data_IF_092221595782
#
_entry.id   IF_092221595782
#
_cell.length_a   1.000
_cell.length_b   1.000
_cell.length_c   1.000
_cell.angle_alpha   90.00
_cell.angle_beta   90.00
_cell.angle_gamma   90.00
#
_symmetry.space_group_name_H-M   'P 1'
#
loop_
_entity.id
_entity.type
_entity.pdbx_description
1 polymer ?
#
# COMPACT_ATOMS: atom_id res chain seq x y z
N UNK A 1 51.23 7.11 43.61
CA UNK A 1 50.88 8.48 42.61
C UNK A 1 50.22 9.46 43.14
N UNK A 2 51.27 10.89 43.29
CA UNK A 2 50.83 11.96 44.21
C UNK A 2 49.43 12.73 43.41
N UNK A 3 48.55 13.28 44.07
CA UNK A 3 47.77 13.82 43.75
C UNK A 3 47.60 15.13 42.38
N UNK A 4 49.03 15.77 42.32
CA UNK A 4 49.59 16.57 41.30
C UNK A 4 49.92 15.61 39.73
N UNK A 5 49.46 14.37 39.82
CA UNK A 5 49.80 13.39 38.74
C UNK A 5 48.49 13.16 37.84
N UNK A 6 47.79 13.27 38.66
CA UNK A 6 46.42 12.59 38.46
C UNK A 6 45.97 14.16 37.60
N UNK A 7 45.88 15.30 38.18
CA UNK A 7 45.51 16.35 37.63
C UNK A 7 45.98 16.81 36.19
N UNK A 8 47.05 16.49 35.51
CA UNK A 8 47.65 17.06 35.05
C UNK A 8 47.59 16.00 33.65
N UNK A 9 47.19 14.46 34.00
CA UNK A 9 47.10 13.43 33.25
C UNK A 9 45.57 13.80 32.42
N UNK A 10 44.41 13.96 33.51
CA UNK A 10 42.72 14.76 33.30
C UNK A 10 42.99 16.10 32.53
N UNK A 11 43.95 16.75 32.61
CA UNK A 11 44.27 18.23 31.52
C UNK A 11 44.37 17.69 30.05
N UNK A 12 45.38 16.98 30.18
CA UNK A 12 46.67 16.20 29.12
C UNK A 12 45.47 15.53 28.07
N UNK A 13 44.94 15.00 28.85
CA UNK A 13 43.29 13.65 28.40
C UNK A 13 42.13 14.67 27.89
N UNK A 14 41.72 16.24 28.29
CA UNK A 14 40.73 16.93 28.41
C UNK A 14 41.19 17.91 27.16
N UNK A 15 42.18 17.89 26.41
CA UNK A 15 42.67 19.11 25.47
C UNK A 15 43.23 18.12 24.55
N UNK A 16 43.58 16.86 24.33
CA UNK A 16 43.85 15.96 23.14
C UNK A 16 42.75 15.63 22.30
N UNK A 17 43.21 15.48 21.32
CA UNK A 17 42.13 15.16 20.03
C UNK A 17 41.80 13.90 19.98
N UNK A 18 40.15 13.48 19.91
CA UNK A 18 39.81 12.30 20.00
C UNK A 18 40.33 11.50 18.99
N UNK A 19 40.62 11.73 17.94
CA UNK A 19 41.43 11.03 16.69
C UNK A 19 42.79 10.47 17.14
N UNK A 20 43.77 11.55 17.78
CA UNK A 20 44.95 11.37 18.17
C UNK A 20 44.73 10.80 19.59
N UNK A 21 43.95 10.10 20.43
CA UNK A 21 43.69 9.21 21.15
C UNK A 21 43.66 8.46 20.79
N UNK A 22 41.84 7.84 20.02
CA UNK A 22 41.98 6.54 19.04
C UNK A 22 43.48 5.88 18.43
N UNK A 23 43.87 7.05 18.14
CA UNK A 23 45.28 6.22 17.09
C UNK A 23 46.15 5.80 18.15
N UNK A 24 46.54 6.94 19.00
CA UNK A 24 47.45 6.73 20.52
C UNK A 24 46.88 5.56 20.66
N UNK A 25 45.65 5.03 21.40
CA UNK A 25 45.25 3.73 22.17
C UNK A 25 45.82 2.33 21.12
N UNK A 26 45.40 2.94 20.19
CA UNK A 26 45.41 1.42 19.11
C UNK A 26 47.10 0.96 18.85
N UNK A 27 48.07 2.33 18.77
CA UNK A 27 49.65 1.97 18.68
C UNK A 27 50.09 1.58 20.05
N UNK A 28 49.50 2.37 21.18
CA UNK A 28 49.93 1.92 22.52
C UNK A 28 49.52 0.32 22.39
N UNK A 29 48.26 -0.23 22.22
CA UNK A 29 47.53 -1.44 22.66
C UNK A 29 48.49 -2.30 21.63
N UNK A 30 49.38 -1.85 20.18
CA UNK A 30 49.66 -2.68 19.59
C UNK A 30 50.91 -3.06 20.37
N UNK A 31 52.12 -2.03 21.17
CA UNK A 31 53.02 -2.29 21.72
C UNK A 31 53.00 -2.65 22.40
N UNK A 32 51.87 -2.62 23.85
CA UNK A 32 51.97 -3.09 24.92
C UNK A 32 50.86 -4.58 24.96
N UNK A 33 51.30 -5.46 24.96
CA UNK A 33 50.38 -6.56 24.80
C UNK A 33 49.54 -6.62 26.41
N UNK A 34 49.74 -6.02 27.55
CA UNK A 34 48.88 -6.16 28.92
C UNK A 34 47.82 -5.44 29.15
N UNK A 35 48.33 -3.82 28.46
CA UNK A 35 47.62 -2.92 28.28
C UNK A 35 46.38 -3.21 27.30
N UNK A 36 46.95 -4.24 26.12
CA UNK A 36 46.03 -4.59 25.25
C UNK A 36 45.04 -5.44 25.64
N UNK A 37 45.34 -6.08 26.31
CA UNK A 37 44.89 -7.59 26.98
C UNK A 37 43.90 -6.71 28.03
N UNK A 38 43.85 -5.91 29.27
CA UNK A 38 43.42 -5.00 29.86
C UNK A 38 41.99 -4.26 29.35
N UNK A 39 42.30 -3.76 28.04
CA UNK A 39 41.67 -2.84 27.30
C UNK A 39 40.66 -3.76 26.38
N UNK A 40 40.99 -5.00 25.90
CA UNK A 40 40.05 -5.78 25.49
C UNK A 40 38.97 -6.63 25.85
N UNK A 41 39.64 -7.29 27.46
CA UNK A 41 38.76 -7.49 28.62
C UNK A 41 38.06 -6.83 29.02
N UNK A 42 38.06 -5.49 29.12
CA UNK A 42 37.52 -4.14 29.41
C UNK A 42 35.82 -3.88 28.46
N UNK A 43 36.52 -3.87 26.95
CA UNK A 43 35.42 -3.10 26.47
C UNK A 43 34.83 -3.98 25.00
N UNK A 44 35.07 -5.46 25.22
CA UNK A 44 35.04 -6.36 24.22
C UNK A 44 33.54 -7.17 24.85
N UNK A 45 32.58 -6.95 24.62
CA UNK A 45 31.67 -7.94 24.78
C UNK A 45 31.92 -9.09 24.80
N UNK A 46 31.91 -10.31 25.86
CA UNK A 46 31.63 -11.91 25.91
C UNK A 46 30.89 -12.56 25.68
N UNK A 47 30.37 -13.37 24.66
CA UNK A 47 30.20 -14.99 24.93
C UNK A 47 30.81 -16.24 24.13
N UNK A 48 31.26 -17.17 24.49
CA UNK A 48 31.02 -18.19 25.45
C UNK A 48 31.58 -19.09 26.13
N UNK A 49 31.71 -20.36 27.19
CA UNK A 49 32.69 -21.40 26.44
C UNK A 49 31.06 -22.79 26.15
N UNK A 50 31.35 -23.40 25.13
CA UNK A 50 30.96 -24.57 24.83
C UNK A 50 31.84 -26.14 25.40
N UNK A 51 32.07 -27.31 25.02
CA UNK A 51 30.98 -27.87 25.67
C UNK A 51 31.54 -28.96 26.48
N UNK A 52 32.57 -28.81 27.35
CA UNK A 52 32.91 -29.38 28.43
C UNK A 52 33.22 -28.49 29.94
N UNK A 53 32.83 -27.47 29.78
CA UNK A 53 32.77 -27.24 31.21
C UNK A 53 31.63 -27.00 32.21
N UNK A 54 31.76 -27.50 33.30
CA UNK A 54 30.74 -28.07 34.46
C UNK A 54 30.06 -26.53 34.59
N UNK A 55 30.31 -25.22 34.34
CA UNK A 55 29.71 -24.14 34.63
C UNK A 55 29.67 -23.47 33.13
N UNK A 56 27.80 -23.48 33.24
CA UNK A 56 27.34 -22.49 32.21
C UNK A 56 26.97 -21.01 33.17
N UNK A 57 28.23 -20.38 31.96
CA UNK A 57 27.69 -18.70 32.63
C UNK A 57 26.11 -18.61 31.89
N UNK A 58 25.79 -17.75 32.69
CA UNK A 58 24.09 -17.60 32.06
C UNK A 58 24.33 -17.07 31.00
N UNK A 59 23.78 -17.45 29.56
CA UNK A 59 23.26 -16.97 28.54
C UNK A 59 22.83 -15.67 29.03
N UNK A 60 23.37 -14.09 28.48
CA UNK A 60 22.29 -12.70 28.94
C UNK A 60 20.94 -13.19 28.59
N UNK A 61 20.51 -12.73 29.89
CA UNK A 61 18.56 -13.50 29.60
C UNK A 61 17.98 -11.79 28.93
N UNK A 62 18.28 -12.26 27.46
CA UNK A 62 17.75 -11.52 26.53
C UNK A 62 16.39 -10.98 26.49
N UNK A 63 15.30 -12.21 26.85
CA UNK A 63 13.83 -11.78 27.18
C UNK A 63 13.63 -11.04 28.64
N UNK A 64 14.35 -11.34 29.74
CA UNK A 64 14.48 -10.17 30.42
C UNK A 64 14.62 -8.69 30.17
N UNK A 65 15.47 -8.43 29.39
CA UNK A 65 16.28 -7.47 29.18
C UNK A 65 15.30 -6.85 28.34
N UNK A 66 14.84 -7.65 27.29
CA UNK A 66 13.73 -6.90 26.41
C UNK A 66 12.20 -6.38 27.42
N UNK A 67 12.09 -7.29 28.10
CA UNK A 67 10.70 -6.88 28.72
C UNK A 67 11.28 -5.82 29.91
N UNK A 68 12.28 -6.21 30.52
CA UNK A 68 12.92 -4.42 31.08
C UNK A 68 12.75 -3.16 30.47
N UNK A 69 12.86 -3.34 29.04
CA UNK A 69 12.87 -2.14 28.30
C UNK A 69 11.45 -1.59 28.31
N UNK A 70 10.59 -2.86 27.86
CA UNK A 70 8.91 -2.24 27.92
C UNK A 70 8.55 -1.66 29.29
N UNK A 71 8.99 -2.52 30.63
CA UNK A 71 8.21 -2.55 32.13
C UNK A 71 9.20 -0.76 32.59
N UNK A 72 10.41 -0.41 31.72
CA UNK A 72 11.10 1.02 31.98
C UNK A 72 10.09 1.89 31.14
N UNK A 73 9.84 1.49 30.14
CA UNK A 73 8.88 2.41 28.96
C UNK A 73 7.55 2.44 29.12
N UNK A 74 7.40 1.96 30.24
CA UNK A 74 5.55 2.47 30.72
C UNK A 74 5.28 4.02 30.74
N UNK A 75 3.98 4.15 29.92
CA UNK A 75 3.42 5.74 29.50
C UNK A 75 2.29 5.19 30.19
N UNK A 76 1.21 6.27 30.55
CA UNK A 76 0.40 6.98 30.67
C UNK A 76 -0.32 7.74 30.12
N UNK A 77 -0.87 7.86 28.77
CA UNK A 77 -1.71 8.88 27.81
C UNK A 77 -2.83 9.24 28.65
N UNK A 78 -3.26 10.39 28.28
CA UNK A 78 -4.38 11.00 28.49
C UNK A 78 -5.25 11.36 27.23
N UNK A 79 -6.52 11.25 27.43
CA UNK A 79 -7.64 11.17 26.33
C UNK A 79 -7.53 12.44 26.31
N UNK A 80 -7.82 12.77 25.24
CA UNK A 80 -8.08 14.21 24.51
C UNK A 80 -9.77 14.57 25.00
N UNK A 81 -10.72 14.09 25.21
CA UNK A 81 -11.73 14.08 25.89
C UNK A 81 -11.74 14.05 27.79
N UNK A 82 -11.90 14.98 28.37
CA UNK A 82 -12.09 15.45 29.81
C UNK A 82 -12.34 14.51 30.75
N UNK A 83 -13.29 13.05 30.16
CA UNK A 83 -13.66 11.97 31.18
C UNK A 83 -12.57 10.85 30.63
N UNK A 84 -11.99 10.35 31.25
CA UNK A 84 -11.41 9.17 32.36
C UNK A 84 -11.58 7.78 31.82
N UNK A 85 -10.41 7.96 30.86
CA UNK A 85 -9.57 6.10 30.62
C UNK A 85 -8.63 6.65 30.21
N UNK A 86 -7.17 6.22 31.13
CA UNK A 86 -6.02 6.15 30.91
C UNK A 86 -5.54 5.01 30.43
N UNK A 87 -5.26 5.10 29.02
CA UNK A 87 -4.57 4.19 28.09
C UNK A 87 -3.07 3.83 28.88
N UNK A 88 -3.25 2.93 29.50
CA UNK A 88 -1.45 2.09 29.95
C UNK A 88 -1.16 1.40 28.86
N UNK A 89 -0.17 1.66 28.55
CA UNK A 89 1.15 0.56 27.38
C UNK A 89 2.09 1.43 27.92
N UNK A 90 3.01 1.45 26.50
CA UNK A 90 4.35 1.95 26.52
C UNK A 90 4.46 3.51 25.98
N UNK A 91 5.47 3.84 25.71
CA UNK A 91 6.13 5.31 24.68
C UNK A 91 7.13 4.11 23.79
N UNK A 92 7.52 4.12 22.75
CA UNK A 92 7.21 3.61 21.74
C UNK A 92 9.16 3.99 21.24
N UNK A 93 9.06 5.49 21.65
CA UNK A 93 10.46 5.63 21.06
C UNK A 93 11.59 5.45 22.22
N UNK A 94 10.92 5.51 23.28
CA UNK A 94 11.56 5.14 24.96
C UNK A 94 12.17 3.59 25.18
N UNK A 95 11.25 3.16 24.05
CA UNK A 95 11.29 1.08 24.08
C UNK A 95 12.48 0.61 22.85
N UNK A 96 11.94 1.05 21.88
CA UNK A 96 13.09 1.39 21.10
C UNK A 96 14.70 1.76 21.39
N UNK A 97 14.77 3.04 21.89
CA UNK A 97 16.10 3.60 22.36
C UNK A 97 16.56 2.46 23.18
N UNK A 98 15.93 1.56 24.39
CA UNK A 98 16.50 1.09 25.21
C UNK A 98 16.76 -0.38 24.54
N UNK A 99 15.83 -1.01 23.26
CA UNK A 99 16.61 -1.91 22.23
C UNK A 99 17.31 -1.74 21.91
N UNK A 100 17.74 -0.67 21.25
CA UNK A 100 18.81 -0.59 20.42
C UNK A 100 20.09 -0.53 20.61
N UNK A 101 20.69 -0.82 21.90
CA UNK A 101 22.00 -1.08 22.10
C UNK A 101 22.05 -2.88 21.93
N UNK A 102 21.37 -3.61 21.75
CA UNK A 102 21.13 -4.70 21.88
C UNK A 102 20.97 -5.41 20.55
N UNK A 103 20.53 -4.20 19.28
CA UNK A 103 20.73 -4.93 17.78
C UNK A 103 22.41 -4.27 17.75
N UNK A 104 22.24 -3.17 18.52
CA UNK A 104 24.19 -2.48 17.72
C UNK A 104 25.13 -3.69 18.57
N UNK A 105 24.69 -4.65 19.68
CA UNK A 105 25.05 -5.68 20.31
C UNK A 105 25.46 -6.63 19.27
N UNK A 106 24.24 -6.98 18.53
CA UNK A 106 24.04 -8.34 17.60
C UNK A 106 24.64 -8.52 16.41
N UNK A 107 24.68 -6.84 15.90
CA UNK A 107 25.65 -6.16 14.73
C UNK A 107 26.98 -6.13 14.69
N UNK A 108 27.38 -5.33 15.90
CA UNK A 108 29.05 -5.97 16.72
C UNK A 108 29.30 -7.22 16.69
N UNK A 109 28.65 -8.73 17.24
CA UNK A 109 28.87 -9.96 16.99
C UNK A 109 29.08 -10.38 15.61
N UNK A 110 27.86 -10.20 14.70
CA UNK A 110 28.34 -10.58 13.23
C UNK A 110 29.62 -10.10 12.62
N UNK A 111 29.82 -8.82 12.57
CA UNK A 111 31.30 -8.19 12.68
C UNK A 111 32.94 -9.17 12.97
N UNK A 112 32.59 -9.52 13.59
CA UNK A 112 33.26 -9.75 14.86
C UNK A 112 33.57 -11.61 14.87
N UNK A 113 32.71 -12.38 13.94
CA UNK A 113 32.79 -14.02 13.84
C UNK A 113 32.00 -14.36 15.23
N UNK A 114 31.34 -13.55 15.71
CA UNK A 114 30.46 -13.78 16.95
C UNK A 114 28.79 -14.76 16.41
N UNK A 115 29.04 -14.83 14.83
CA UNK A 115 27.22 -15.18 14.26
C UNK A 115 26.24 -15.74 15.27
N UNK A 116 26.59 -16.91 16.01
CA UNK A 116 26.07 -17.86 16.92
C UNK A 116 25.34 -16.72 17.88
N UNK A 117 25.89 -15.88 18.59
CA UNK A 117 25.54 -14.59 19.62
C UNK A 117 24.64 -13.87 18.84
N UNK A 118 24.65 -13.30 17.48
CA UNK A 118 23.79 -12.78 16.89
C UNK A 118 22.46 -13.03 16.55
N UNK A 119 22.25 -14.74 16.64
CA UNK A 119 21.49 -14.95 16.01
C UNK A 119 20.72 -15.34 16.60
N UNK A 120 21.27 -15.94 18.53
CA UNK A 120 20.33 -15.86 19.37
C UNK A 120 19.62 -14.47 20.11
N UNK A 121 20.65 -13.43 19.50
CA UNK A 121 19.85 -11.81 20.25
C UNK A 121 18.59 -11.73 19.23
N UNK A 122 18.92 -11.57 17.76
CA UNK A 122 18.00 -11.74 17.07
C UNK A 122 16.41 -12.39 17.08
N UNK A 123 16.66 -13.72 17.49
CA UNK A 123 15.88 -14.57 17.79
C UNK A 123 15.18 -14.16 19.19
N UNK A 124 15.55 -13.72 20.18
CA UNK A 124 15.06 -12.92 21.35
C UNK A 124 14.70 -11.70 21.21
N UNK A 125 15.00 -10.76 20.04
CA UNK A 125 14.18 -9.83 19.67
C UNK A 125 12.73 -10.38 19.05
N UNK A 126 13.34 -11.03 18.13
CA UNK A 126 11.56 -11.26 17.54
C UNK A 126 10.70 -12.17 18.34
N UNK A 127 10.82 -13.10 19.25
CA UNK A 127 10.80 -14.20 20.16
C UNK A 127 9.36 -13.69 21.00
N UNK A 128 10.36 -12.36 21.74
CA UNK A 128 9.98 -11.54 22.75
C UNK A 128 9.25 -10.36 22.78
N UNK A 129 9.61 -9.22 21.54
CA UNK A 129 8.90 -7.97 21.26
C UNK A 129 7.49 -8.41 21.32
N UNK A 130 6.62 -9.02 20.39
CA UNK A 130 5.23 -9.45 20.37
C UNK A 130 4.52 -9.86 22.09
N UNK A 131 5.15 -10.08 22.49
CA UNK A 131 4.93 -10.32 23.90
C UNK A 131 3.90 -8.86 24.95
N UNK A 132 4.75 -7.98 24.33
CA UNK A 132 4.62 -6.38 25.44
C UNK A 132 4.17 -5.33 24.03
N UNK A 133 4.18 -5.80 22.95
CA UNK A 133 4.08 -4.67 21.80
C UNK A 133 2.39 -4.68 21.43
N UNK A 134 1.70 -3.68 21.49
CA UNK A 134 0.64 -3.36 21.19
C UNK A 134 0.69 -2.08 20.00
N UNK A 135 -0.13 -2.22 18.86
CA UNK A 135 0.10 -1.24 18.08
C UNK A 135 -0.80 0.14 18.41
N UNK A 136 -1.81 0.05 19.21
CA UNK A 136 -2.12 1.60 19.29
C UNK A 136 -1.03 2.24 20.52
N UNK A 137 0.24 2.24 20.79
CA UNK A 137 1.38 2.42 21.53
C UNK A 137 2.42 3.25 20.65
N UNK A 138 2.65 2.58 19.83
CA UNK A 138 3.78 2.52 18.57
C UNK A 138 3.17 2.84 17.16
N UNK A 139 2.88 4.14 16.78
CA UNK A 139 2.41 4.54 16.00
C UNK A 139 3.66 5.30 14.82
N UNK A 140 4.13 5.83 15.70
CA UNK A 140 5.36 6.00 14.47
C UNK A 140 6.64 4.68 13.91
N UNK A 141 5.99 3.55 14.64
CA UNK A 141 6.70 2.11 14.38
C UNK A 141 7.84 2.17 14.78
N UNK A 142 7.80 2.94 16.26
CA UNK A 142 9.57 2.37 16.15
C UNK A 142 9.93 1.52 17.28
N UNK A 143 8.83 0.30 17.65
CA UNK A 143 9.83 -0.48 17.98
C UNK A 143 9.34 -1.58 17.16
N UNK A 144 8.38 -1.31 15.87
CA UNK A 144 8.52 -2.08 14.48
C UNK A 144 9.51 -1.75 14.02
N UNK A 145 10.45 -1.20 13.94
CA UNK A 145 11.60 -1.12 13.29
C UNK A 145 12.80 -1.89 13.91
N UNK A 146 12.80 -1.85 14.95
CA UNK A 146 13.57 -3.07 15.93
C UNK A 146 13.23 -4.62 15.94
N UNK A 147 12.63 -4.72 15.59
CA UNK A 147 11.63 -5.93 14.98
C UNK A 147 11.72 -6.60 13.97
N UNK A 148 11.66 -5.78 12.83
CA UNK A 148 12.24 -5.48 11.58
C UNK A 148 14.00 -5.77 11.25
N UNK A 149 14.43 -4.74 12.05
CA UNK A 149 16.09 -4.95 11.60
C UNK A 149 16.48 -6.48 12.24
N UNK A 150 15.88 -6.94 13.31
CA UNK A 150 15.96 -8.37 13.70
C UNK A 150 16.14 -9.19 12.96
N UNK A 151 15.23 -9.01 11.69
CA UNK A 151 14.76 -9.88 10.96
C UNK A 151 16.08 -9.96 9.93
N UNK A 152 16.16 -8.15 9.73
CA UNK A 152 17.12 -8.13 8.83
C UNK A 152 18.07 -9.17 9.01
N UNK A 153 18.97 -8.72 10.36
CA UNK A 153 20.04 -9.32 10.70
C UNK A 153 20.25 -10.57 10.64
N UNK A 154 18.87 -11.59 10.72
CA UNK A 154 19.11 -13.17 10.20
C UNK A 154 19.10 -13.05 8.81
N UNK A 155 18.34 -12.28 7.83
CA UNK A 155 18.70 -12.45 6.54
C UNK A 155 20.06 -12.01 5.74
N UNK A 156 20.76 -10.83 6.67
CA UNK A 156 22.12 -11.22 6.32
C UNK A 156 23.11 -12.11 7.08
N UNK A 157 23.18 -12.48 7.87
CA UNK A 157 23.37 -14.10 8.26
C UNK A 157 23.45 -15.16 7.62
N UNK A 158 22.25 -15.39 6.40
CA UNK A 158 21.69 -15.93 5.77
C UNK A 158 22.11 -16.24 4.14
N UNK A 159 22.16 -14.67 4.03
CA UNK A 159 23.29 -14.32 2.81
C UNK A 159 24.68 -14.32 2.96
N UNK A 160 25.20 -14.50 4.56
CA UNK A 160 26.91 -14.49 4.39
C UNK A 160 27.49 -15.53 4.34
N UNK A 161 27.30 -16.69 3.49
CA UNK A 161 26.92 -18.14 3.61
C UNK A 161 27.34 -18.73 4.64
N UNK A 162 26.06 -19.03 5.74
CA UNK A 162 26.04 -19.12 7.12
C UNK A 162 26.44 -20.77 6.78
N UNK A 163 26.98 -21.11 8.36
CA UNK A 163 27.83 -22.89 8.72
C UNK A 163 26.04 -23.61 8.36
N UNK A 164 26.38 -24.62 8.35
CA UNK A 164 25.39 -26.23 8.69
C UNK A 164 24.75 -25.90 10.23
N UNK A 165 25.64 -25.90 10.79
CA UNK A 165 24.74 -25.40 12.34
C UNK A 165 24.33 -24.34 12.87
N UNK A 166 24.63 -22.98 12.46
CA UNK A 166 24.03 -21.50 12.09
C UNK A 166 23.05 -21.47 11.73
N UNK A 167 22.82 -22.24 9.90
CA UNK A 167 21.10 -22.30 9.49
C UNK A 167 20.72 -23.90 9.87
N UNK A 168 20.86 -24.74 10.69
CA UNK A 168 20.02 -25.50 11.43
C UNK A 168 19.53 -25.30 12.56
N UNK A 169 20.47 -23.60 13.36
CA UNK A 169 20.14 -23.26 14.81
C UNK A 169 18.82 -21.78 14.34
N UNK A 170 19.00 -21.49 13.29
CA UNK A 170 17.96 -20.57 12.66
C UNK A 170 16.72 -21.32 12.42
N UNK A 171 16.64 -22.24 11.16
CA UNK A 171 15.57 -22.76 10.66
C UNK A 171 15.08 -23.83 11.70
N UNK A 172 15.78 -24.16 12.90
CA UNK A 172 14.87 -25.19 13.66
C UNK A 172 14.47 -24.12 14.83
N UNK A 173 14.54 -22.62 14.90
CA UNK A 173 14.04 -21.89 15.41
C UNK A 173 12.53 -21.18 14.76
N UNK A 174 12.63 -20.90 13.51
CA UNK A 174 11.43 -20.90 12.40
C UNK A 174 10.76 -22.07 12.51
N UNK A 175 10.99 -23.05 12.43
CA UNK A 175 9.88 -24.11 12.85
C UNK A 175 9.11 -24.19 13.68
N UNK A 176 9.62 -23.58 15.09
CA UNK A 176 8.64 -23.56 16.03
C UNK A 176 8.27 -22.03 16.08
N UNK A 177 8.30 -21.08 15.84
CA UNK A 177 7.65 -19.91 15.51
C UNK A 177 6.84 -19.38 14.59
N UNK A 178 6.72 -20.29 13.07
CA UNK A 178 5.82 -19.90 12.06
C UNK A 178 4.58 -20.59 12.49
N UNK A 179 3.67 -19.77 12.27
CA UNK A 179 2.62 -19.82 12.67
C UNK A 179 1.72 -19.58 14.09
N UNK A 180 2.43 -18.78 15.28
CA UNK A 180 2.20 -18.21 15.93
C UNK A 180 1.92 -17.30 15.95
N UNK A 181 0.30 -17.15 16.74
CA UNK A 181 -0.50 -15.87 16.68
C UNK A 181 0.26 -14.36 16.43
N UNK A 182 1.29 -14.44 17.78
CA UNK A 182 2.09 -13.65 18.06
C UNK A 182 2.70 -12.78 16.62
N UNK A 183 3.13 -13.80 15.99
CA UNK A 183 3.89 -12.98 15.01
C UNK A 183 3.15 -12.78 13.45
N UNK A 184 1.81 -12.98 13.90
CA UNK A 184 0.69 -12.17 12.45
C UNK A 184 1.11 -11.09 12.18
N UNK A 185 1.28 -10.36 13.03
CA UNK A 185 1.27 -8.64 12.97
C UNK A 185 2.02 -8.38 13.96
N UNK A 186 3.12 -7.09 13.06
CA UNK A 186 4.02 -6.36 14.21
C UNK A 186 4.50 -4.81 13.33
N UNK A 187 3.53 -5.04 12.29
CA UNK A 187 3.93 -3.84 11.00
C UNK A 187 4.00 -4.03 9.93
N UNK A 188 4.14 -3.55 9.10
CA UNK A 188 4.25 -3.56 7.74
C UNK A 188 6.03 -4.20 7.40
N UNK A 189 5.95 -5.21 6.65
CA UNK A 189 7.63 -5.62 6.00
C UNK A 189 8.24 -6.72 7.60
N UNK A 190 6.97 -7.07 8.65
CA UNK A 190 7.56 -8.20 9.77
C UNK A 190 7.28 -9.82 9.25
N UNK A 191 7.17 -9.70 8.52
CA UNK A 191 6.69 -11.66 8.27
C UNK A 191 7.87 -11.97 7.90
N UNK A 192 8.03 -13.21 9.08
CA UNK A 192 9.17 -14.66 8.83
C UNK A 192 9.23 -14.95 7.28
N UNK A 193 8.25 -15.09 6.92
CA UNK A 193 8.02 -15.99 5.83
C UNK A 193 9.28 -15.57 4.64
N UNK A 194 9.30 -14.23 5.10
CA UNK A 194 11.12 -13.90 4.16
C UNK A 194 11.89 -14.50 4.27
N UNK A 195 12.26 -15.26 5.02
CA UNK A 195 13.17 -15.96 5.79
C UNK A 195 12.86 -17.61 4.88
N UNK A 196 12.23 -18.38 4.56
CA UNK A 196 11.87 -19.27 3.84
C UNK A 196 12.33 -19.37 2.63
N UNK A 197 12.77 -18.91 1.51
CA UNK A 197 13.46 -18.37 0.68
C UNK A 197 15.04 -19.33 0.71
N UNK A 198 15.56 -18.59 1.82
CA UNK A 198 16.86 -19.28 2.06
C UNK A 198 16.95 -20.78 2.85
N UNK A 199 16.05 -20.75 3.58
CA UNK A 199 15.82 -22.57 4.10
C UNK A 199 15.61 -23.20 2.71
N UNK A 200 14.81 -22.84 1.44
CA UNK A 200 14.89 -23.82 0.04
C UNK A 200 16.18 -23.93 -0.60
N UNK A 201 16.99 -23.11 -0.33
CA UNK A 201 18.14 -23.31 -1.48
C UNK A 201 18.78 -24.44 -0.86
N UNK A 202 18.45 -25.84 -1.39
CA UNK A 202 19.56 -27.20 -1.40
C UNK A 202 20.54 -27.50 -0.63
N UNK A 203 20.79 -27.08 0.63
CA UNK A 203 21.72 -27.34 1.60
C UNK A 203 20.80 -28.25 2.28
N UNK A 204 21.00 -29.31 2.37
CA UNK A 204 20.61 -30.50 3.80
C UNK A 204 19.37 -30.78 3.37
N UNK A 205 18.46 -30.43 2.53
CA UNK A 205 17.01 -31.02 2.44
C UNK A 205 15.91 -30.22 3.30
N UNK A 206 16.32 -29.00 3.27
CA UNK A 206 15.72 -27.69 3.87
C UNK A 206 14.60 -27.13 3.07
N UNK A 207 14.19 -27.56 1.50
CA UNK A 207 13.46 -27.50 1.05
C UNK A 207 11.85 -28.29 1.18
N UNK A 208 12.25 -29.57 1.65
CA UNK A 208 11.19 -30.10 1.94
C UNK A 208 10.74 -30.20 3.41
N UNK A 209 11.19 -29.35 4.41
CA UNK A 209 11.09 -28.64 5.63
C UNK A 209 10.00 -27.84 5.04
N UNK A 210 10.67 -26.48 4.26
CA UNK A 210 9.69 -25.58 3.77
C UNK A 210 8.10 -25.79 3.31
N UNK A 211 8.73 -26.90 2.40
CA UNK A 211 6.99 -26.86 1.79
C UNK A 211 6.26 -27.87 1.96
N UNK A 212 6.93 -28.63 3.44
CA UNK A 212 5.62 -29.01 4.77
C UNK A 212 4.71 -27.96 5.39
N UNK A 213 5.81 -26.72 5.92
CA UNK A 213 5.52 -25.49 6.69
C UNK A 213 4.48 -25.11 5.65
N UNK A 214 4.75 -24.66 4.16
CA UNK A 214 3.89 -24.51 3.27
C UNK A 214 2.37 -24.48 3.23
N UNK A 215 2.63 -26.34 3.00
CA UNK A 215 1.31 -27.24 2.47
C UNK A 215 0.84 -27.29 4.36
N UNK A 216 1.10 -27.26 5.30
CA UNK A 216 0.33 -27.17 6.63
C UNK A 216 -0.25 -25.45 6.69
N UNK A 217 0.24 -24.66 6.19
CA UNK A 217 -0.49 -23.28 6.34
C UNK A 217 -2.00 -23.56 5.51
N UNK A 218 -1.55 -23.79 4.00
CA UNK A 218 -2.44 -24.06 2.71
C UNK A 218 -3.83 -24.73 3.33
N UNK A 219 -3.15 -26.07 4.46
CA UNK A 219 -4.66 -26.71 5.31
C UNK A 219 -5.64 -25.85 6.26
N UNK A 220 -4.47 -24.76 6.67
CA UNK A 220 -5.33 -24.68 7.77
C UNK A 220 -5.98 -22.92 7.41
N UNK A 221 -5.73 -22.41 6.66
CA UNK A 221 -5.68 -21.01 6.04
C UNK A 221 -7.22 -20.74 5.82
N UNK A 222 -7.84 -19.48 5.78
CA UNK A 222 -8.98 -19.04 4.73
C UNK A 222 -8.67 -18.45 3.90
N UNK A 223 -9.70 -18.64 3.00
CA UNK A 223 -9.79 -18.13 1.38
C UNK A 223 -8.27 -17.49 0.65
N UNK A 224 -8.25 -16.35 1.19
CA UNK A 224 -7.44 -15.59 0.85
C UNK A 224 -5.79 -15.52 1.52
N UNK A 225 -5.73 -16.07 2.49
CA UNK A 225 -4.49 -16.88 2.88
C UNK A 225 -3.96 -17.88 2.39
N UNK A 226 -4.84 -18.46 1.84
CA UNK A 226 -4.59 -20.09 1.14
C UNK A 226 -4.13 -19.60 -0.15
N UNK A 227 -5.13 -18.78 -0.60
CA UNK A 227 -4.21 -18.49 -2.09
C UNK A 227 -3.12 -17.78 -1.79
N UNK A 228 -2.70 -16.89 -1.03
CA UNK A 228 -1.51 -16.34 -0.94
C UNK A 228 -0.35 -17.73 -0.69
N UNK A 229 -0.47 -18.72 0.26
CA UNK A 229 0.17 -19.45 0.81
C UNK A 229 0.68 -20.49 -0.85
N UNK A 230 -0.94 -20.76 -1.35
CA UNK A 230 -0.63 -21.66 -2.86
C UNK A 230 0.20 -20.89 -3.93
N UNK A 231 0.15 -19.79 -3.91
CA UNK A 231 0.74 -18.86 -4.40
C UNK A 231 2.52 -18.77 -4.77
N UNK A 232 3.07 -18.53 -3.08
CA UNK A 232 3.79 -18.79 -3.00
C UNK A 232 4.99 -20.23 -2.79
N UNK A 233 3.90 -21.32 -3.04
CA UNK A 233 4.36 -22.74 -3.07
C UNK A 233 4.33 -23.23 -4.41
N UNK A 234 3.56 -21.98 -5.34
CA UNK A 234 3.85 -22.47 -6.86
C UNK A 234 5.23 -22.08 -7.36
N UNK A 235 5.78 -20.48 -6.94
CA UNK A 235 6.83 -20.10 -7.00
C UNK A 235 8.21 -21.01 -6.30
N UNK A 236 8.25 -21.04 -5.35
CA UNK A 236 9.07 -22.07 -4.20
C UNK A 236 9.61 -23.44 -5.02
N UNK A 237 8.58 -24.18 -5.75
CA UNK A 237 8.77 -25.16 -6.59
C UNK A 237 9.51 -24.44 -7.73
N UNK A 238 9.09 -23.84 -8.53
CA UNK A 238 9.77 -23.19 -9.92
C UNK A 238 11.24 -23.11 -9.43
N UNK A 239 11.40 -21.79 -8.92
CA UNK A 239 12.62 -21.74 -8.47
C UNK A 239 13.81 -23.03 -8.07
N UNK A 240 13.53 -23.63 -7.55
CA UNK A 240 13.76 -25.09 -7.20
C UNK A 240 13.47 -26.12 -8.14
N UNK A 241 13.30 -25.47 -9.75
CA UNK A 241 13.36 -26.75 -10.69
C UNK A 241 12.45 -27.68 -10.43
N UNK A 242 11.70 -27.61 -9.89
CA UNK A 242 10.26 -28.07 -9.15
C UNK A 242 9.12 -28.50 -10.38
N UNK A 243 9.47 -28.04 -11.65
CA UNK A 243 8.34 -27.66 -12.35
C UNK A 243 6.88 -28.25 -12.57
N UNK A 244 6.85 -30.29 -12.52
CA UNK A 244 6.35 -30.83 -12.65
C UNK A 244 5.34 -30.64 -11.55
N UNK A 245 5.88 -30.62 -10.33
CA UNK A 245 5.06 -30.29 -9.06
C UNK A 245 4.58 -29.10 -8.84
N UNK A 246 4.79 -28.15 -9.51
CA UNK A 246 4.49 -26.45 -9.38
C UNK A 246 3.16 -26.38 -10.33
N UNK A 247 3.16 -27.43 -11.61
CA UNK A 247 1.83 -27.73 -12.46
C UNK A 247 0.73 -28.23 -12.20
N UNK A 248 1.43 -29.56 -11.44
CA UNK A 248 0.22 -30.47 -10.22
C UNK A 248 -0.40 -29.25 -9.43
N UNK A 249 0.16 -28.27 -8.90
CA UNK A 249 -0.13 -27.23 -7.93
C UNK A 249 -1.40 -26.59 -8.53
N UNK A 250 -0.66 -26.20 -9.66
CA UNK A 250 -1.56 -24.97 -10.61
C UNK A 250 -2.91 -25.47 -10.95
N UNK A 251 -2.62 -26.75 -11.05
CA UNK A 251 -4.18 -27.64 -11.70
C UNK A 251 -4.97 -27.49 -10.42
N UNK A 252 -4.36 -28.06 -9.16
CA UNK A 252 -5.59 -28.40 -8.48
C UNK A 252 -6.16 -27.18 -7.63
N UNK A 253 -5.40 -25.95 -7.81
CA UNK A 253 -5.98 -24.87 -7.36
C UNK A 253 -6.48 -23.26 -8.51
N UNK A 254 -6.48 -23.60 -9.52
CA UNK A 254 -6.90 -23.19 -10.89
C UNK A 254 -8.01 -22.10 -10.82
N UNK A 255 -8.92 -22.99 -9.67
CA UNK A 255 -10.44 -21.84 -9.22
C UNK A 255 -9.91 -20.37 -8.26
N UNK A 256 -8.82 -20.68 -7.65
CA UNK A 256 -8.33 -18.88 -7.22
C UNK A 256 -7.62 -18.05 -8.27
N UNK A 257 -7.96 -16.79 -8.47
CA UNK A 257 -7.97 -15.91 -9.42
C UNK A 257 -6.23 -15.49 -9.84
N UNK A 258 -5.07 -15.81 -8.60
CA UNK A 258 -3.99 -15.32 -8.82
C UNK A 258 -3.14 -16.66 -9.63
N UNK A 259 -3.73 -17.89 -9.22
CA UNK A 259 -3.00 -19.20 -9.71
C UNK A 259 -3.64 -19.47 -11.39
N UNK A 260 -4.83 -18.64 -11.84
CA UNK A 260 -4.98 -18.73 -12.62
C UNK A 260 -4.37 -17.67 -13.78
N UNK A 261 -3.88 -16.49 -12.94
CA UNK A 261 -3.17 -15.61 -13.96
C UNK A 261 -1.76 -16.13 -14.08
N UNK A 262 -0.81 -17.29 -12.85
CA UNK A 262 -0.14 -18.06 -13.06
C UNK A 262 0.01 -18.71 -14.08
N UNK A 263 -1.05 -19.45 -14.29
CA UNK A 263 -0.73 -20.70 -15.46
C UNK A 263 -1.46 -19.77 -17.17
N UNK A 264 -2.21 -18.45 -16.73
CA UNK A 264 -2.60 -17.91 -17.79
C UNK A 264 -1.23 -16.96 -18.76
N UNK A 265 -0.52 -16.64 -17.60
CA UNK A 265 0.96 -16.22 -17.94
C UNK A 265 2.19 -17.19 -18.64
N UNK A 266 2.02 -18.60 -18.34
CA UNK A 266 2.49 -19.38 -19.04
C UNK A 266 2.42 -19.87 -20.13
N UNK A 267 0.99 -19.81 -20.46
CA UNK A 267 0.20 -19.83 -22.19
C UNK A 267 0.41 -18.52 -23.05
N UNK A 268 0.46 -17.69 -21.98
CA UNK A 268 0.72 -16.46 -23.06
C UNK A 268 2.34 -16.62 -23.82
N UNK A 269 3.20 -16.72 -22.81
CA UNK A 269 4.63 -17.27 -22.87
C UNK A 269 4.78 -18.43 -23.82
N UNK A 270 3.99 -19.73 -23.88
CA UNK A 270 4.12 -20.27 -25.07
C UNK A 270 3.65 -20.66 -25.81
N UNK A 271 2.81 -18.90 -26.24
CA UNK A 271 2.16 -18.52 -27.38
C UNK A 271 0.58 -19.57 -27.51
N UNK A 272 0.63 -20.34 -26.53
CA UNK A 272 -1.16 -21.04 -26.34
C UNK A 272 -2.33 -20.00 -26.35
N UNK A 273 -2.73 -19.44 -27.24
CA UNK A 273 -3.65 -18.59 -27.58
C UNK A 273 -5.15 -19.51 -27.26
N UNK A 274 -5.33 -20.71 -27.83
CA UNK A 274 -6.45 -20.97 -27.49
C UNK A 274 -6.49 -21.23 -26.15
N UNK A 275 -5.63 -22.08 -25.18
CA UNK A 275 -5.73 -22.56 -23.95
C UNK A 275 -5.79 -21.68 -23.27
N UNK A 276 -5.11 -20.10 -23.52
CA UNK A 276 -5.32 -19.24 -22.50
C UNK A 276 -6.82 -18.91 -22.55
N UNK A 277 -7.10 -18.47 -23.73
CA UNK A 277 -8.79 -17.95 -24.06
C UNK A 277 -9.40 -19.23 -23.63
N UNK A 278 -9.87 -20.31 -23.55
CA UNK A 278 -10.52 -21.04 -22.69
C UNK A 278 -10.31 -21.40 -21.21
N UNK A 279 -9.02 -20.92 -20.51
CA UNK A 279 -8.87 -20.82 -19.43
C UNK A 279 -9.12 -19.71 -18.85
N UNK A 280 -9.62 -18.43 -19.73
CA UNK A 280 -10.07 -17.04 -19.56
C UNK A 280 -11.52 -17.01 -19.29
N UNK A 281 -12.26 -17.84 -20.24
CA UNK A 281 -13.51 -17.97 -20.35
C UNK A 281 -14.39 -19.10 -18.57
N UNK A 282 -13.36 -20.09 -18.46
CA UNK A 282 -13.85 -20.94 -17.17
C UNK A 282 -13.89 -20.21 -16.49
N UNK A 283 -12.16 -19.48 -16.43
CA UNK A 283 -12.64 -18.15 -15.16
C UNK A 283 -13.99 -16.94 -14.89
N UNK A 284 -14.12 -16.25 -16.04
CA UNK A 284 -15.04 -15.54 -16.13
C UNK A 284 -16.10 -16.03 -15.55
N UNK A 285 -16.61 -17.38 -15.96
CA UNK A 285 -18.15 -18.09 -15.31
C UNK A 285 -17.84 -18.38 -13.86
N UNK A 286 -16.61 -18.44 -13.17
CA UNK A 286 -16.15 -19.02 -12.09
C UNK A 286 -16.63 -17.57 -11.11
N UNK A 287 -15.82 -16.41 -11.62
CA UNK A 287 -15.86 -15.23 -11.31
C UNK A 287 -17.31 -14.51 -11.21
N UNK A 288 -18.35 -14.73 -12.34
CA UNK A 288 -19.83 -14.73 -11.99
C UNK A 288 -20.45 -15.25 -11.24
N UNK A 289 -20.26 -16.38 -10.90
CA UNK A 289 -20.88 -16.86 -9.95
C UNK A 289 -20.33 -16.51 -8.32
N UNK A 290 -19.03 -16.05 -8.40
CA UNK A 290 -18.67 -15.53 -7.15
C UNK A 290 -19.02 -14.24 -7.01
N UNK A 291 -19.35 -13.29 -8.26
CA UNK A 291 -19.59 -11.93 -8.16
C UNK A 291 -19.02 -11.48 -7.77
N UNK A 292 -17.76 -11.82 -8.22
CA UNK A 292 -16.42 -10.90 -8.20
C UNK A 292 -16.20 -9.90 -9.63
N UNK A 293 -16.83 -9.10 -9.56
CA UNK A 293 -17.10 -8.09 -10.36
C UNK A 293 -15.37 -7.95 -11.24
N UNK A 294 -14.78 -7.10 -10.42
CA UNK A 294 -13.40 -6.74 -10.39
C UNK A 294 -12.58 -7.91 -11.14
N UNK A 295 -12.41 -9.10 -11.23
CA UNK A 295 -11.78 -9.98 -11.18
C UNK A 295 -12.82 -10.42 -13.36
N UNK A 296 -13.94 -10.54 -13.45
CA UNK A 296 -14.42 -10.65 -14.62
C UNK A 296 -13.89 -9.73 -15.53
N UNK A 297 -13.83 -8.67 -15.22
CA UNK A 297 -13.32 -7.20 -16.00
C UNK A 297 -11.74 -7.42 -16.33
N UNK A 298 -10.73 -7.95 -14.94
CA UNK A 298 -9.94 -7.98 -15.60
C UNK A 298 -9.43 -9.53 -16.75
N UNK A 299 -10.25 -10.51 -16.42
CA UNK A 299 -10.07 -11.52 -17.43
C UNK A 299 -10.45 -11.10 -18.64
N UNK A 300 -11.84 -10.29 -18.94
CA UNK A 300 -12.02 -9.36 -20.28
C UNK A 300 -11.13 -8.95 -20.80
N UNK A 301 -10.45 -8.24 -20.10
CA UNK A 301 -9.56 -7.14 -20.15
C UNK A 301 -8.11 -7.96 -20.73
N UNK A 302 -8.18 -9.36 -20.52
CA UNK A 302 -6.35 -10.25 -21.06
C UNK A 302 -6.93 -10.62 -22.12
N UNK A 303 -8.50 -11.14 -22.06
CA UNK A 303 -9.69 -11.75 -23.70
C UNK A 303 -9.12 -10.64 -24.88
N UNK A 304 -9.33 -9.44 -24.44
CA UNK A 304 -9.18 -8.78 -25.47
C UNK A 304 -7.39 -8.17 -26.12
N UNK A 305 -7.02 -8.43 -25.16
CA UNK A 305 -5.62 -8.40 -25.82
C UNK A 305 -4.96 -9.94 -26.53
N UNK A 306 -5.54 -10.85 -25.93
CA UNK A 306 -5.32 -11.91 -27.29
C UNK A 306 -5.77 -11.71 -28.25
N UNK A 307 -7.20 -11.49 -28.12
CA UNK A 307 -7.84 -11.63 -29.57
C UNK A 307 -7.65 -9.96 -30.54
N UNK A 308 -6.60 -9.19 -29.69
CA UNK A 308 -6.04 -7.75 -30.46
C UNK A 308 -4.57 -8.80 -31.32
N UNK A 309 -3.79 -9.51 -30.30
CA UNK A 309 -2.90 -10.02 -30.95
C UNK A 309 -3.15 -10.95 -32.48
N UNK A 310 -4.48 -11.41 -32.20
CA UNK A 310 -4.75 -12.29 -33.47
C UNK A 310 -5.77 -12.06 -34.40
N UNK A 311 -5.96 -10.22 -34.17
CA UNK A 311 -6.79 -9.62 -35.01
C UNK A 311 -8.07 -9.90 -34.99
N UNK A 312 -8.80 -10.65 -34.19
CA UNK A 312 -10.02 -10.96 -34.15
C UNK A 312 -10.88 -10.05 -33.61
N UNK A 313 -11.25 -8.95 -35.16
CA UNK A 313 -12.31 -7.68 -34.33
C UNK A 313 -13.27 -7.68 -34.06
N UNK A 314 -14.76 -9.14 -33.99
CA UNK A 314 -15.58 -9.52 -34.16
C UNK A 314 -15.31 -10.04 -32.09
N UNK A 315 -14.46 -10.45 -31.87
CA UNK A 315 -14.47 -10.94 -30.19
C UNK A 315 -14.27 -9.76 -29.74
N UNK A 316 -13.28 -8.53 -30.27
CA UNK A 316 -12.82 -7.39 -29.76
C UNK A 316 -14.14 -6.56 -29.97
N UNK A 317 -14.78 -6.45 -30.69
CA UNK A 317 -16.18 -5.52 -30.48
C UNK A 317 -16.91 -6.21 -29.23
N UNK A 318 -17.39 -7.42 -29.46
CA UNK A 318 -18.07 -8.35 -28.36
C UNK A 318 -18.00 -8.14 -26.98
N UNK A 319 -16.19 -8.14 -26.63
CA UNK A 319 -15.83 -7.86 -25.08
C UNK A 319 -15.89 -6.36 -24.84
N UNK A 320 -15.36 -5.59 -26.00
CA UNK A 320 -15.63 -3.94 -25.66
C UNK A 320 -16.96 -3.65 -25.19
N UNK A 321 -18.08 -4.32 -25.68
CA UNK A 321 -19.42 -3.71 -25.75
C UNK A 321 -19.86 -4.50 -24.01
N UNK A 322 -19.13 -5.57 -23.83
CA UNK A 322 -19.47 -6.39 -22.29
C UNK A 322 -18.95 -5.12 -21.24
N UNK A 323 -17.31 -5.10 -21.60
CA UNK A 323 -16.68 -3.61 -20.76
C UNK A 323 -17.30 -2.57 -20.41
N UNK A 324 -17.88 -2.17 -21.69
CA UNK A 324 -19.04 -0.84 -21.64
C UNK A 324 -19.96 -0.72 -20.86
N UNK A 325 -20.92 -1.83 -20.93
CA UNK A 325 -22.01 -2.01 -20.38
C UNK A 325 -22.15 -2.24 -18.86
N UNK A 326 -20.76 -3.00 -17.58
CA UNK A 326 -20.43 -3.01 -16.93
C UNK A 326 -20.17 -1.89 -16.49
N UNK A 327 -19.77 -0.77 -17.38
CA UNK A 327 -19.63 0.55 -16.53
C UNK A 327 -18.45 1.22 -15.90
N UNK A 328 -17.25 0.08 -16.07
CA UNK A 328 -15.69 1.17 -16.14
C UNK A 328 -15.00 1.18 -17.49
N UNK A 329 -14.40 1.94 -17.41
CA UNK A 329 -13.64 2.65 -18.72
C UNK A 329 -14.55 2.75 -19.31
N UNK A 330 -15.56 3.47 -19.74
CA UNK A 330 -16.24 3.47 -20.76
C UNK A 330 -15.95 4.49 -21.42
N UNK A 331 -15.62 5.69 -21.58
CA UNK A 331 -14.76 6.38 -22.52
C UNK A 331 -13.24 5.68 -23.41
N UNK A 332 -12.51 4.95 -22.83
CA UNK A 332 -11.58 3.61 -23.42
C UNK A 332 -13.00 2.93 -24.21
N UNK A 333 -13.68 2.20 -23.61
CA UNK A 333 -14.21 1.41 -24.30
C UNK A 333 -14.90 1.89 -25.47
N UNK A 334 -15.28 3.36 -25.91
CA UNK A 334 -16.10 4.25 -26.57
C UNK A 334 -15.30 4.19 -27.62
N UNK A 335 -13.48 4.95 -27.57
CA UNK A 335 -12.73 5.00 -28.34
C UNK A 335 -12.34 4.03 -29.08
N UNK A 336 -12.14 2.90 -28.07
CA UNK A 336 -11.88 1.39 -29.00
C UNK A 336 -13.53 0.76 -29.66
N UNK A 337 -14.23 1.15 -29.69
CA UNK A 337 -15.16 0.85 -30.52
C UNK A 337 -15.66 1.41 -31.74
N UNK A 338 -15.60 2.89 -31.35
CA UNK A 338 -15.38 3.98 -32.42
C UNK A 338 -14.25 3.17 -33.41
N UNK A 339 -13.19 3.02 -33.25
CA UNK A 339 -12.05 2.54 -34.23
C UNK A 339 -12.37 0.97 -34.53
N UNK A 340 -12.92 0.38 -33.99
CA UNK A 340 -13.33 -1.11 -34.63
C UNK A 340 -14.82 -1.51 -35.14
N UNK A 341 -15.92 -0.49 -35.63
CA UNK A 341 -16.76 -0.58 -35.95
C UNK A 341 -16.60 0.20 -37.04
N UNK A 342 -16.90 -1.01 -38.15
CA UNK A 342 -17.08 0.10 -39.51
C UNK A 342 -18.35 1.25 -39.48
N UNK A 343 -17.87 1.80 -41.00
CA UNK A 343 -17.91 3.25 -40.50
C UNK A 343 -19.87 3.03 -41.03
N UNK A 344 -20.51 2.01 -42.04
CA UNK A 344 -21.77 1.65 -42.41
C UNK A 344 -22.49 1.21 -40.87
N UNK A 345 -22.13 0.37 -39.84
CA UNK A 345 -22.00 -0.39 -38.89
C UNK A 345 -22.41 0.62 -37.78
N UNK A 346 -21.98 2.39 -37.84
CA UNK A 346 -21.36 3.13 -36.54
C UNK A 346 -22.15 3.66 -35.89
N UNK A 347 -23.99 4.05 -37.22
CA UNK A 347 -25.10 4.79 -36.74
C UNK A 347 -25.54 3.85 -35.42
N UNK A 348 -26.02 2.53 -35.39
CA UNK A 348 -26.68 1.42 -35.05
C UNK A 348 -25.23 1.34 -33.53
N UNK A 349 -24.57 1.19 -33.47
CA UNK A 349 -23.29 1.27 -32.49
C UNK A 349 -23.44 2.35 -31.91
N UNK A 350 -23.37 3.48 -32.62
CA UNK A 350 -23.73 4.92 -31.86
C UNK A 350 -25.10 5.34 -30.86
N UNK A 351 -26.12 4.23 -31.78
CA UNK A 351 -27.33 4.37 -30.79
C UNK A 351 -27.55 3.41 -29.71
N UNK A 352 -27.01 2.20 -29.88
CA UNK A 352 -26.45 1.31 -28.49
C UNK A 352 -25.81 1.94 -27.38
N UNK A 353 -24.92 2.58 -27.84
CA UNK A 353 -24.18 3.40 -26.76
C UNK A 353 -24.79 4.25 -26.02
N UNK A 354 -25.75 4.82 -26.94
CA UNK A 354 -26.53 6.39 -26.05
C UNK A 354 -27.21 5.52 -25.50
N UNK A 355 -28.18 4.48 -25.99
CA UNK A 355 -29.11 4.11 -24.91
C UNK A 355 -28.55 2.84 -23.36
N UNK A 356 -27.21 2.62 -23.64
CA UNK A 356 -26.58 2.24 -22.62
C UNK A 356 -26.45 3.16 -21.49
N UNK A 357 -25.89 4.18 -21.68
CA UNK A 357 -25.33 5.64 -20.92
C UNK A 357 -26.62 5.96 -20.47
N UNK A 358 -27.87 6.07 -21.22
CA UNK A 358 -28.85 6.26 -20.46
C UNK A 358 -29.82 5.44 -19.65
N UNK A 359 -29.61 4.00 -19.60
CA UNK A 359 -30.16 3.30 -19.30
C UNK A 359 -29.78 3.15 -17.75
N UNK A 360 -28.16 3.40 -17.58
CA UNK A 360 -27.41 3.28 -16.35
C UNK A 360 -26.15 4.20 -16.07
N UNK A 361 -26.69 4.59 -15.19
CA UNK A 361 -26.46 6.01 -14.09
C UNK A 361 -25.28 5.57 -13.18
N UNK A 362 -24.11 5.55 -14.12
CA UNK A 362 -22.72 5.54 -13.25
C UNK A 362 -22.30 6.89 -13.19
N UNK A 363 -21.21 7.33 -12.33
CA UNK A 363 -20.82 8.71 -11.92
C UNK A 363 -20.86 9.26 -13.40
N UNK A 364 -19.73 8.69 -14.32
CA UNK A 364 -19.30 9.34 -15.01
C UNK A 364 -19.95 9.56 -16.35
N UNK A 365 -20.85 8.80 -16.24
CA UNK A 365 -22.11 8.38 -17.80
C UNK A 365 -22.39 9.64 -18.52
N UNK A 366 -22.95 10.93 -17.72
CA UNK A 366 -23.43 12.10 -18.21
C UNK A 366 -22.70 12.87 -18.26
N UNK A 367 -20.99 12.72 -18.32
CA UNK A 367 -20.04 13.61 -19.17
C UNK A 367 -19.47 12.94 -20.19
N UNK A 368 -19.27 11.68 -20.09
CA UNK A 368 -18.95 11.06 -21.25
C UNK A 368 -20.43 11.25 -22.83
N UNK A 369 -21.55 11.31 -22.64
CA UNK A 369 -22.55 11.22 -22.89
C UNK A 369 -22.50 12.45 -23.28
N UNK A 370 -22.45 13.87 -23.08
CA UNK A 370 -22.18 15.09 -23.79
C UNK A 370 -21.29 15.35 -24.38
N UNK A 371 -19.58 14.48 -24.15
CA UNK A 371 -19.09 14.69 -25.08
C UNK A 371 -19.42 14.02 -26.71
N UNK A 372 -20.03 13.12 -26.41
CA UNK A 372 -20.04 12.34 -27.75
C UNK A 372 -21.55 13.15 -28.57
N UNK A 373 -22.52 13.75 -27.39
CA UNK A 373 -23.45 14.98 -28.34
C UNK A 373 -22.51 15.96 -29.14
N UNK A 374 -21.36 16.43 -28.37
CA UNK A 374 -20.97 17.39 -29.21
C UNK A 374 -20.28 17.12 -30.36
N UNK A 375 -19.51 16.17 -30.35
CA UNK A 375 -18.36 15.50 -31.16
C UNK A 375 -19.75 15.00 -32.46
N UNK A 376 -20.70 14.62 -32.28
CA UNK A 376 -21.90 14.07 -33.22
C UNK A 376 -23.03 15.53 -33.32
N UNK A 377 -22.44 16.80 -32.96
CA UNK A 377 -23.17 17.95 -33.08
C UNK A 377 -24.58 17.55 -32.92
N UNK A 378 -25.07 17.11 -32.10
CA UNK A 378 -26.61 16.87 -31.24
C UNK A 378 -26.47 17.59 -30.16
N UNK A 379 -27.26 18.48 -31.10
CA UNK A 379 -26.76 20.25 -29.68
C UNK A 379 -27.93 20.32 -28.61
N UNK A 380 -29.32 19.76 -29.77
CA UNK A 380 -30.65 20.03 -28.45
C UNK A 380 -30.36 18.70 -27.86
N UNK A 381 -30.22 16.93 -27.54
CA UNK A 381 -29.83 16.30 -27.03
C UNK A 381 -28.74 17.29 -25.80
N UNK A 382 -27.83 17.34 -26.21
CA UNK A 382 -26.87 18.02 -25.01
C UNK A 382 -27.47 19.06 -24.03
N UNK A 383 -28.53 20.25 -24.89
CA UNK A 383 -29.15 21.33 -23.85
C UNK A 383 -29.68 20.64 -23.01
N UNK A 384 -30.56 19.50 -23.82
CA UNK A 384 -31.73 18.63 -22.43
C UNK A 384 -31.18 18.37 -20.94
N UNK A 385 -29.60 17.32 -21.56
CA UNK A 385 -29.03 16.40 -20.52
C UNK A 385 -28.42 17.87 -19.90
N UNK A 386 -28.01 18.84 -20.36
CA UNK A 386 -27.10 19.66 -19.49
C UNK A 386 -28.03 20.23 -18.31
N UNK A 387 -29.21 20.46 -18.60
CA UNK A 387 -30.23 21.05 -17.81
C UNK A 387 -30.82 19.70 -16.74
N UNK A 388 -30.89 18.76 -17.20
CA UNK A 388 -31.46 17.59 -16.28
C UNK A 388 -30.08 17.80 -15.21
N UNK A 389 -28.77 17.59 -15.59
CA UNK A 389 -27.67 17.59 -14.39
C UNK A 389 -27.45 18.68 -14.08
N UNK A 390 -27.67 19.80 -14.47
CA UNK A 390 -27.25 21.33 -13.39
C UNK A 390 -26.54 21.91 -13.61
N UNK A 391 -26.15 23.20 -13.09
CA UNK A 391 -25.54 24.29 -14.11
C UNK A 391 -23.97 24.23 -14.15
N UNK A 392 -23.52 23.14 -13.57
CA UNK A 392 -21.82 22.84 -13.55
C UNK A 392 -21.74 22.18 -15.07
N UNK A 393 -22.73 21.20 -15.30
CA UNK A 393 -22.55 20.75 -16.76
C UNK A 393 -22.96 21.97 -17.41
N UNK A 394 -23.57 22.98 -17.38
CA UNK A 394 -23.74 23.45 -18.53
C UNK A 394 -22.38 24.60 -18.50
N UNK A 395 -22.15 24.74 -17.50
CA UNK A 395 -20.66 25.73 -17.44
C UNK A 395 -19.88 25.00 -18.23
N UNK A 396 -19.34 23.44 -17.76
CA UNK A 396 -18.48 22.98 -18.70
C UNK A 396 -18.75 22.85 -20.39
N UNK A 397 -19.66 22.46 -20.80
CA UNK A 397 -20.18 22.66 -22.36
C UNK A 397 -20.63 24.19 -23.00
N UNK A 398 -20.77 25.44 -22.36
CA UNK A 398 -21.10 26.40 -22.76
C UNK A 398 -20.72 27.46 -24.07
N UNK A 399 -19.53 26.94 -24.32
CA UNK A 399 -18.94 27.18 -25.18
C UNK A 399 -19.51 26.75 -26.49
N UNK A 400 -20.16 25.10 -26.25
CA UNK A 400 -20.83 24.89 -27.80
C UNK A 400 -21.91 25.26 -27.41
N UNK A 401 -22.74 25.49 -26.83
CA UNK A 401 -24.60 26.11 -26.02
C UNK A 401 -24.78 27.01 -26.80
N UNK A 402 -23.74 28.34 -25.95
CA UNK A 402 -24.60 29.44 -25.75
C UNK A 402 -24.50 30.39 -27.34
N UNK A 403 -24.00 29.65 -28.47
CA UNK A 403 -24.00 30.65 -30.11
C UNK A 403 -24.94 30.45 -30.45
N UNK A 404 -25.47 29.17 -29.74
CA UNK A 404 -26.70 28.61 -30.34
C UNK A 404 -27.97 28.61 -29.74
N UNK A 405 -28.12 28.40 -28.36
CA UNK A 405 -29.33 28.67 -27.07
C UNK A 405 -28.98 29.23 -26.39
N UNK A 406 -28.61 30.94 -26.73
CA UNK A 406 -28.28 31.95 -25.54
C UNK A 406 -28.92 32.39 -24.53
N UNK A 407 -30.48 32.34 -24.95
CA UNK A 407 -32.11 32.24 -23.55
C UNK A 407 -31.98 31.55 -23.10
N UNK A 408 -32.10 29.96 -23.66
CA UNK A 408 -31.76 28.85 -22.78
C UNK A 408 -31.19 28.57 -21.87
N UNK A 409 -29.82 29.06 -22.06
CA UNK A 409 -28.23 29.05 -21.37
C UNK A 409 -28.24 29.71 -19.97
N UNK A 410 -28.96 30.86 -20.46
CA UNK A 410 -28.83 32.33 -19.45
C UNK A 410 -30.22 31.73 -18.49
N UNK A 411 -31.02 31.17 -19.40
CA UNK A 411 -32.36 30.82 -18.24
C UNK A 411 -31.95 29.94 -17.25
N UNK A 412 -31.49 28.89 -17.55
CA UNK A 412 -30.66 27.73 -16.40
C UNK A 412 -29.73 28.58 -15.37
N UNK A 413 -29.16 29.66 -15.98
CA UNK A 413 -28.54 30.11 -15.09
C UNK A 413 -29.08 31.10 -14.06
N UNK A 414 -30.02 31.79 -14.43
CA UNK A 414 -31.37 33.06 -13.99
C UNK A 414 -32.43 31.83 -13.10
N UNK A 415 -32.39 30.48 -13.20
CA UNK A 415 -32.69 29.38 -12.27
C UNK A 415 -32.10 29.14 -11.20
N UNK A 416 -30.88 28.90 -11.85
CA UNK A 416 -29.97 28.27 -10.68
C UNK A 416 -29.70 29.78 -9.33
N UNK A 417 -29.58 30.77 -9.90
CA UNK A 417 -29.41 31.48 -9.18
C UNK A 417 -30.08 31.48 -7.84
N UNK A 418 -31.54 31.54 -8.49
CA UNK A 418 -32.59 32.25 -8.00
C UNK A 418 -33.17 31.21 -7.04
N UNK A 419 -32.61 29.85 -7.16
CA UNK A 419 -33.04 28.55 -6.13
C UNK A 419 -31.35 28.83 -4.98
N UNK A 420 -30.34 29.14 -5.73
CA UNK A 420 -29.07 28.95 -4.25
C UNK A 420 -29.63 30.69 -3.53
N UNK A 421 -30.04 31.34 -4.20
CA UNK A 421 -30.59 32.60 -3.19
C UNK A 421 -31.59 32.08 -2.31
N UNK A 422 -32.36 31.42 -2.01
CA UNK A 422 -33.17 30.60 -1.29
C UNK A 422 -32.75 30.17 -0.28
N UNK A 423 -31.54 29.54 -0.27
CA UNK A 423 -30.83 28.51 0.45
C UNK A 423 -30.01 29.56 2.03
N UNK A 424 -29.89 29.34 3.07
CA UNK A 424 -29.68 30.00 4.10
C UNK A 424 -27.83 29.27 4.21
N UNK A 425 -27.05 29.59 3.36
CA UNK A 425 -25.18 29.31 3.57
C UNK A 425 -24.76 29.68 3.12
N UNK A 426 -23.51 30.37 3.40
CA UNK A 426 -22.39 31.11 3.18
C UNK A 426 -21.69 31.07 1.94
N UNK A 427 -21.67 29.03 1.41
CA UNK A 427 -20.88 29.09 0.27
C UNK A 427 -22.53 29.02 -0.61
N UNK A 428 -23.46 29.14 -0.61
CA UNK A 428 -24.84 28.90 -1.72
C UNK A 428 -24.59 30.73 -1.67
N UNK A 429 -24.23 32.05 -1.13
CA UNK A 429 -23.85 33.17 -1.58
C UNK A 429 -23.17 33.44 -2.34
N UNK A 430 -22.46 32.99 -2.53
CA UNK A 430 -21.06 32.93 -3.00
C UNK A 430 -21.61 32.11 -4.55
N UNK A 431 -22.08 31.26 -4.17
CA UNK A 431 -22.37 30.69 -5.80
C UNK A 431 -23.46 31.94 -6.53
N UNK A 432 -24.03 32.27 -5.67
CA UNK A 432 -24.82 32.99 -6.27
C UNK A 432 -24.15 34.47 -6.95
N UNK A 433 -23.50 35.25 -6.45
CA UNK A 433 -22.33 36.34 -6.13
C UNK A 433 -21.62 35.77 -7.94
N UNK A 434 -20.66 34.67 -7.78
CA UNK A 434 -20.35 34.42 -8.72
C UNK A 434 -21.33 34.08 -10.11
N UNK A 435 -21.90 33.76 -10.11
CA UNK A 435 -23.07 33.19 -11.34
C UNK A 435 -23.78 34.43 -11.77
N UNK A 436 -24.45 35.70 -10.86
CA UNK A 436 -24.10 36.79 -11.09
C UNK A 436 -23.38 37.87 -12.02
N UNK A 437 -22.22 37.45 -11.83
CA UNK A 437 -21.06 37.92 -12.17
C UNK A 437 -20.79 37.50 -13.86
N UNK A 438 -20.76 36.12 -14.04
CA UNK A 438 -21.14 35.79 -14.79
C UNK A 438 -22.14 35.65 -16.13
N UNK A 439 -23.05 35.61 -14.92
CA UNK A 439 -24.12 36.50 -16.37
C UNK A 439 -23.83 37.90 -17.16
N UNK A 440 -23.50 38.81 -16.83
CA UNK A 440 -23.14 40.10 -17.16
C UNK A 440 -22.47 39.99 -18.46
N UNK A 441 -21.79 38.84 -18.80
CA UNK A 441 -21.04 38.44 -19.79
C UNK A 441 -21.71 37.93 -21.35
N UNK A 442 -23.66 37.68 -20.63
CA UNK A 442 -24.69 37.51 -21.87
C UNK A 442 -25.10 39.40 -22.35
N UNK A 443 -25.23 39.22 -23.79
CA UNK A 443 -25.85 39.90 -24.08
C UNK A 443 -26.97 40.66 -23.67
N UNK A 444 -27.16 41.60 -22.66
CA UNK A 444 -28.00 42.50 -22.26
C UNK A 444 -27.95 41.61 -21.12
N UNK A 445 -27.26 40.93 -20.01
CA UNK A 445 -27.25 40.25 -18.74
C UNK A 445 -27.33 41.20 -18.00
N UNK A 446 -26.14 42.35 -18.12
CA UNK A 446 -26.26 43.02 -16.76
C UNK A 446 -27.75 44.09 -16.68
N UNK A 447 -28.33 44.18 -17.68
CA UNK A 447 -29.61 45.07 -16.89
C UNK A 447 -29.87 44.12 -16.17
N UNK A 448 -30.54 42.57 -16.26
CA UNK A 448 -31.27 41.32 -15.39
C UNK A 448 -30.37 41.55 -14.55
N UNK A 449 -28.68 41.55 -14.47
CA UNK A 449 -28.59 41.31 -13.25
C UNK A 449 -28.51 42.44 -12.41
N UNK A 450 -28.42 43.18 -12.67
CA UNK A 450 -28.80 44.91 -11.59
C UNK A 450 -30.30 44.97 -11.21
N UNK A 451 -31.14 44.64 -11.75
CA UNK A 451 -32.61 44.00 -11.32
C UNK A 451 -33.06 42.73 -10.46
N UNK A 452 -32.33 41.86 -10.69
CA UNK A 452 -32.11 40.82 -9.93
C UNK A 452 -31.39 41.21 -8.50
N UNK A 453 -30.35 41.88 -8.30
CA UNK A 453 -29.45 42.38 -7.35
C UNK A 453 -30.39 43.12 -6.41
N UNK A 454 -30.72 44.16 -6.99
CA UNK A 454 -32.26 44.91 -6.16
C UNK A 454 -33.38 44.28 -5.78
N UNK A 455 -34.01 43.46 -6.43
CA UNK A 455 -34.95 42.18 -5.86
C UNK A 455 -33.70 41.62 -4.54
N UNK A 456 -33.12 40.94 -4.89
CA UNK A 456 -32.27 40.30 -3.75
C UNK A 456 -31.74 41.01 -2.42
N UNK A 457 -31.90 42.30 -2.41
CA UNK A 457 -31.14 43.52 -1.85
C UNK A 457 -32.83 43.72 -0.43
N UNK A 458 -33.51 43.54 -1.40
CA UNK A 458 -35.00 43.69 -0.96
C UNK A 458 -35.94 42.61 -0.26
N UNK A 459 -35.59 41.20 -0.68
CA UNK A 459 -36.19 40.17 -0.36
C UNK A 459 -34.67 39.52 0.75
N UNK A 460 -34.52 39.85 0.58
CA UNK A 460 -32.84 38.84 1.61
C UNK A 460 -32.09 39.97 2.59
N UNK A 461 -32.90 40.99 2.65
CA UNK A 461 -31.96 42.42 3.74
C UNK A 461 -31.44 41.50 4.84
N UNK A 462 -31.83 40.92 5.56
CA UNK A 462 -31.38 40.45 6.74
C UNK A 462 -30.45 39.37 6.95
N UNK A 463 -29.54 39.02 5.62
CA UNK A 463 -28.55 38.25 5.39
C UNK A 463 -27.38 39.06 5.43
N UNK A 464 -26.66 39.16 6.09
CA UNK A 464 -25.29 40.14 6.09
C UNK A 464 -24.88 39.49 4.75
N UNK A 465 -24.05 37.80 4.69
CA UNK A 465 -22.90 37.47 3.93
C UNK A 465 -23.41 37.86 2.75
N UNK A 466 -24.87 37.55 2.12
CA UNK A 466 -25.39 37.63 1.17
C UNK A 466 -24.89 39.05 0.51
N UNK A 467 -25.80 40.05 1.22
CA UNK A 467 -25.35 41.40 1.00
C UNK A 467 -23.76 41.60 0.84
N UNK A 468 -22.95 41.30 1.18
CA UNK A 468 -21.70 41.20 1.04
C UNK A 468 -21.07 40.89 -0.34
N UNK A 469 -22.07 39.57 -0.64
CA UNK A 469 -21.04 38.35 -1.84
C UNK A 469 -22.33 39.63 -3.14
N UNK A 470 -23.35 40.43 -3.16
CA UNK A 470 -24.43 40.81 -3.95
C UNK A 470 -23.45 42.55 -4.16
N UNK A 471 -22.32 43.11 -3.25
CA UNK A 471 -21.61 44.44 -3.15
C UNK A 471 -20.64 44.19 -3.86
N UNK A 472 -20.31 42.89 -4.29
CA UNK A 472 -18.68 42.42 -5.31
C UNK A 472 -19.25 42.23 -6.21
N UNK A 473 -20.58 42.27 -6.85
CA UNK A 473 -21.00 41.96 -8.17
C UNK A 473 -20.81 43.06 -9.46
N UNK A 474 -20.67 44.27 -8.60
CA UNK A 474 -20.00 45.62 -9.44
C UNK A 474 -19.42 46.26 -9.22
#
# INVERSE_FOLDING_TARGET
>A
MTMESNDLLKDILAHTATSKLKQFISEYANDHADFRNVFLEKFSPKPKPKPDSKHKQPEEDYPRIIKKAFDEGESRSHGRYRNDYYDIGFDAEAVSNKLEPLLEKARYYLRHDNREEAIHIAQNLIDTIPDYWDENFDYEGDVQVIYDEAIDLLEDILNDEPTTEQMELIFSWYERVIGDEKHNYMGLNTSLEVLENYFAADAAGGFERVLRIVDKRIAISEEYEKQRAVVEKIYLLEENNREAAADQTIEQYLFFPDVRAIRLKRLLTAERYDDAIRLLQEGIQIAREKKTIGTVNEWQKELLSIYTRLNNKAKMVEITKELFVEGREQRACYQSLRKLTPEDEWPDMLTWILQILSEKRYYDTGELRADIYVEHKRWDDLLQLCRNSGVGMIRKYEKHLRPRYPKEVFSIYLQYVQQQATITDKEAYKRVGQTLIWMKSFEGGTAVVRELINQFRETYKRRPYMMKELDRVF
#
